data_IF_260959705074
#
_entry.id   IF_260959705074
#
_cell.length_a   1.000
_cell.length_b   1.000
_cell.length_c   1.000
_cell.angle_alpha   90.00
_cell.angle_beta   90.00
_cell.angle_gamma   90.00
#
_symmetry.space_group_name_H-M   'P 1'
#
loop_
_entity.id
_entity.type
_entity.pdbx_description
1 polymer ?
#
# COMPACT_ATOMS: atom_id res chain seq x y z
N UNK A 1 -0.48 -10.94 -20.37
CA UNK A 1 0.72 -10.79 -20.35
C UNK A 1 1.71 -9.84 -21.18
N UNK A 2 2.96 -9.21 -20.73
CA UNK A 2 4.11 -8.24 -21.18
C UNK A 2 3.77 -8.49 -22.70
N UNK A 3 4.44 -10.16 -22.79
CA UNK A 3 4.88 -10.52 -24.08
C UNK A 3 3.30 -10.12 -25.40
N UNK A 4 2.26 -11.19 -24.64
CA UNK A 4 1.33 -10.83 -25.74
C UNK A 4 0.80 -9.16 -25.86
N UNK A 5 0.96 -8.19 -25.14
CA UNK A 5 0.96 -6.70 -25.38
C UNK A 5 2.04 -6.65 -26.66
N UNK A 6 3.53 -7.05 -25.93
CA UNK A 6 4.42 -6.61 -27.22
C UNK A 6 4.18 -7.46 -28.27
N UNK A 7 3.63 -8.49 -28.97
CA UNK A 7 3.29 -9.29 -29.92
C UNK A 7 2.57 -8.58 -31.18
N UNK A 8 1.51 -7.42 -30.59
CA UNK A 8 0.44 -6.92 -30.95
C UNK A 8 0.05 -6.08 -30.69
N UNK A 9 1.65 -5.07 -30.36
CA UNK A 9 1.57 -3.59 -30.35
C UNK A 9 1.25 -2.86 -31.74
N UNK A 10 1.10 -2.70 -33.00
CA UNK A 10 0.51 -2.47 -34.03
C UNK A 10 -0.93 -2.62 -33.91
N UNK A 11 -1.88 -3.22 -32.83
CA UNK A 11 -3.62 -3.42 -32.62
C UNK A 11 -3.44 -2.14 -32.11
N UNK A 12 -2.71 -1.36 -31.17
CA UNK A 12 -2.92 -0.41 -30.40
C UNK A 12 -2.42 0.92 -31.05
N UNK A 13 -1.62 0.85 -32.21
CA UNK A 13 -2.02 2.54 -33.14
C UNK A 13 -3.58 3.44 -33.03
N UNK A 14 -2.90 4.50 -33.24
CA UNK A 14 -4.02 5.63 -32.24
C UNK A 14 -5.27 5.22 -31.09
N UNK A 15 -4.68 4.07 -30.87
CA UNK A 15 -5.96 3.71 -29.21
C UNK A 15 -4.42 4.63 -28.04
N UNK A 16 -3.30 4.28 -28.25
CA UNK A 16 -2.23 4.58 -27.09
C UNK A 16 -1.45 5.70 -27.71
N UNK A 17 -1.11 6.50 -26.58
CA UNK A 17 -0.33 7.66 -26.80
C UNK A 17 1.14 7.84 -25.87
N UNK A 18 1.98 7.87 -26.37
CA UNK A 18 2.80 7.65 -25.37
C UNK A 18 3.64 8.92 -25.14
N UNK A 19 3.56 9.33 -23.90
CA UNK A 19 4.09 10.86 -23.00
C UNK A 19 5.21 10.76 -21.90
N UNK A 20 5.52 11.57 -22.35
CA UNK A 20 6.94 11.71 -21.31
C UNK A 20 6.49 11.94 -19.81
N UNK A 21 6.98 11.48 -18.72
CA UNK A 21 6.93 11.19 -17.64
C UNK A 21 6.32 12.65 -17.05
N UNK A 22 7.06 13.43 -17.29
CA UNK A 22 6.52 15.10 -16.93
C UNK A 22 5.18 15.67 -17.11
N UNK A 23 4.75 14.76 -18.34
CA UNK A 23 3.02 15.22 -18.60
C UNK A 23 2.54 13.69 -17.73
N UNK A 24 2.79 12.71 -17.85
CA UNK A 24 2.09 11.67 -17.84
C UNK A 24 1.68 11.16 -16.22
N UNK A 25 2.89 12.34 -15.39
CA UNK A 25 2.79 11.99 -13.90
C UNK A 25 2.89 13.14 -13.26
N UNK A 26 2.44 14.23 -14.21
CA UNK A 26 1.99 15.93 -13.26
C UNK A 26 1.42 15.65 -12.07
N UNK A 27 1.67 16.27 -10.99
CA UNK A 27 0.62 16.48 -10.14
C UNK A 27 -0.45 17.33 -10.38
N UNK A 28 -0.27 18.31 -11.30
CA UNK A 28 -1.75 19.29 -11.34
C UNK A 28 -2.31 18.36 -12.34
N UNK A 29 -2.14 17.68 -13.24
CA UNK A 29 -2.58 16.70 -13.95
C UNK A 29 -3.45 15.74 -13.20
N UNK A 30 -2.95 15.53 -12.44
CA UNK A 30 -3.21 14.07 -11.97
C UNK A 30 -4.62 14.91 -10.64
N UNK A 31 -4.34 15.58 -10.24
CA UNK A 31 -5.25 16.30 -9.66
C UNK A 31 -6.42 17.07 -10.44
N UNK A 32 -6.57 17.23 -10.99
CA UNK A 32 -6.99 17.85 -12.12
C UNK A 32 -7.93 16.59 -12.71
N UNK A 33 -7.75 15.72 -12.70
CA UNK A 33 -8.38 14.35 -13.33
C UNK A 33 -9.33 13.84 -12.56
N UNK A 34 -8.88 14.68 -11.55
CA UNK A 34 -9.19 13.28 -10.14
C UNK A 34 -9.10 11.57 -10.16
N UNK A 35 -7.96 11.55 -10.55
CA UNK A 35 -7.92 10.08 -10.68
C UNK A 35 -7.65 9.20 -9.50
N UNK A 36 -8.32 7.96 -9.88
CA UNK A 36 -8.26 6.36 -8.82
C UNK A 36 -6.92 5.97 -9.45
N UNK A 37 -6.13 6.20 -8.60
CA UNK A 37 -4.45 5.68 -8.56
C UNK A 37 -5.02 3.90 -8.01
N UNK A 38 -4.11 3.27 -8.51
CA UNK A 38 -4.41 2.03 -8.47
C UNK A 38 -2.55 1.23 -8.28
N UNK A 39 -2.37 1.20 -7.01
CA UNK A 39 -0.35 1.14 -7.36
C UNK A 39 -0.37 -0.46 -6.54
N UNK A 40 0.98 -1.23 -6.23
CA UNK A 40 1.27 -2.64 -5.72
C UNK A 40 2.27 -2.21 -5.00
N UNK A 41 1.68 -2.72 -3.45
CA UNK A 41 3.00 -3.33 -2.73
C UNK A 41 3.64 -4.53 -2.56
N UNK A 42 4.71 -4.47 -1.96
CA UNK A 42 5.39 -5.83 -1.39
C UNK A 42 4.85 -5.89 0.22
N UNK A 43 4.58 -5.09 0.74
CA UNK A 43 3.86 -5.21 1.78
C UNK A 43 3.17 -3.85 2.80
N UNK A 44 2.68 -4.21 3.38
CA UNK A 44 1.95 -2.90 4.58
C UNK A 44 2.22 -2.90 5.99
N UNK A 45 2.57 -1.99 6.34
CA UNK A 45 2.14 -2.23 7.72
C UNK A 45 1.13 -1.99 8.71
N UNK A 46 0.89 -1.95 10.04
CA UNK A 46 -0.19 -1.52 10.34
C UNK A 46 -0.81 -0.59 10.43
N UNK A 47 0.43 0.91 10.19
CA UNK A 47 0.20 1.50 10.39
C UNK A 47 -0.65 2.67 9.23
N UNK A 48 0.07 1.49 8.01
CA UNK A 48 -0.39 1.74 6.57
C UNK A 48 0.70 2.46 5.71
N UNK A 49 2.28 2.95 6.53
CA UNK A 49 2.85 2.96 5.29
C UNK A 49 2.87 1.66 4.52
N UNK A 50 4.17 2.03 3.35
CA UNK A 50 4.17 0.61 1.94
C UNK A 50 5.31 0.59 1.72
N UNK A 51 5.71 -0.51 1.55
CA UNK A 51 6.94 -0.86 1.24
C UNK A 51 6.76 -1.48 -0.52
N UNK A 52 7.11 -1.16 -1.65
CA UNK A 52 6.64 -1.64 -3.02
C UNK A 52 7.99 -1.74 -4.06
N UNK A 53 9.42 -1.77 -2.97
CA UNK A 53 10.84 -1.41 -3.56
C UNK A 53 11.76 -2.29 -3.07
N UNK A 54 11.59 -2.44 -2.11
CA UNK A 54 13.28 -3.85 -1.36
C UNK A 54 12.28 -4.80 -1.16
N UNK A 55 13.13 -5.64 -0.84
CA UNK A 55 12.71 -6.99 -0.33
C UNK A 55 13.54 -7.19 1.14
N UNK A 56 13.10 -7.27 2.15
CA UNK A 56 14.06 -6.97 3.70
C UNK A 56 14.98 -6.10 3.76
N UNK A 57 15.50 -6.30 4.11
CA UNK A 57 16.75 -5.02 5.03
C UNK A 57 17.08 -4.66 3.46
N UNK A 58 17.39 -4.84 2.28
CA UNK A 58 18.81 -4.49 1.53
C UNK A 58 18.81 -5.22 -0.14
N UNK A 59 17.52 -5.84 -0.25
CA UNK A 59 17.37 -6.29 -1.79
C UNK A 59 16.50 -5.19 -2.60
N UNK A 60 17.03 -4.44 -3.33
CA UNK A 60 15.57 -3.41 -4.01
C UNK A 60 15.26 -4.88 -5.25
N UNK A 61 13.95 -4.65 -5.47
CA UNK A 61 13.44 -5.38 -6.35
C UNK A 61 12.82 -4.57 -7.54
N UNK A 62 12.29 -3.24 -7.04
CA UNK A 62 11.69 -2.31 -7.95
C UNK A 62 12.09 -0.60 -7.43
N UNK A 63 11.77 -0.16 -8.74
CA UNK A 63 11.92 1.30 -8.55
C UNK A 63 10.66 1.56 -8.12
N UNK A 64 10.46 2.65 -7.54
CA UNK A 64 9.40 3.53 -6.84
C UNK A 64 8.33 3.96 -8.10
N UNK A 65 8.99 4.43 -9.08
CA UNK A 65 8.11 4.63 -10.21
C UNK A 65 7.43 5.98 -10.15
N UNK A 66 6.19 6.11 -10.76
CA UNK A 66 4.93 6.91 -10.37
C UNK A 66 4.46 6.99 -9.45
N UNK A 67 4.65 6.29 -8.94
CA UNK A 67 3.53 5.54 -7.37
C UNK A 67 3.30 6.64 -6.41
N UNK A 68 4.22 7.44 -6.01
CA UNK A 68 4.43 8.60 -5.09
C UNK A 68 3.77 9.87 -5.85
N UNK A 69 3.91 9.79 -7.03
CA UNK A 69 2.94 11.61 -8.30
C UNK A 69 1.63 10.87 -7.95
N UNK A 70 1.28 9.68 -8.29
CA UNK A 70 -0.13 9.35 -8.00
C UNK A 70 -0.96 9.08 -6.93
N UNK A 71 -0.07 8.63 -5.81
CA UNK A 71 -0.96 8.43 -4.11
C UNK A 71 -1.31 9.66 -3.62
N UNK A 72 -0.24 10.54 -4.08
CA UNK A 72 -0.61 11.65 -2.89
C UNK A 72 -0.88 13.05 -4.04
N UNK A 73 -1.34 12.88 -5.02
CA UNK A 73 -2.26 13.86 -6.28
C UNK A 73 -3.72 13.27 -6.76
N UNK A 74 -4.12 12.03 -6.63
CA UNK A 74 -5.49 11.19 -6.98
C UNK A 74 -6.34 11.48 -5.89
N UNK A 75 -7.45 11.17 -6.55
CA UNK A 75 -8.84 11.54 -5.70
C UNK A 75 -9.17 10.29 -4.76
N UNK A 76 -8.46 9.02 -5.22
CA UNK A 76 -8.35 8.06 -4.07
C UNK A 76 -7.00 6.79 -4.72
N UNK A 77 -6.37 6.88 -3.61
CA UNK A 77 -4.98 6.26 -3.39
C UNK A 77 -5.16 4.94 -2.94
N UNK A 78 -5.26 3.33 -4.09
CA UNK A 78 -5.46 2.49 -3.55
C UNK A 78 -4.15 1.61 -3.82
N UNK A 79 -3.56 1.17 -2.94
CA UNK A 79 -2.05 -0.16 -2.86
C UNK A 79 -2.89 -2.02 -2.86
N UNK A 80 -2.48 -2.59 -3.68
CA UNK A 80 -3.14 -3.68 -3.62
C UNK A 80 -1.56 -4.80 -3.62
N UNK A 81 -1.83 -5.78 -2.88
CA UNK A 81 -0.63 -6.89 -2.50
C UNK A 81 -1.07 -8.20 -2.25
N UNK A 82 -0.86 -9.25 -2.16
CA UNK A 82 -1.00 -10.73 -1.75
C UNK A 82 -1.10 -10.75 -0.48
N UNK A 83 -1.92 -11.18 -0.03
CA UNK A 83 -1.50 -10.88 1.85
C UNK A 83 -0.71 -11.53 2.45
N UNK A 84 -0.63 -13.03 1.51
CA UNK A 84 1.06 -13.52 1.77
C UNK A 84 1.85 -13.79 0.59
N UNK A 85 3.19 -14.18 1.07
CA UNK A 85 4.20 -14.58 -0.05
C UNK A 85 5.11 -16.23 0.51
N UNK A 86 5.85 -16.34 -0.34
CA UNK A 86 6.52 -17.53 -0.29
C UNK A 86 5.28 -18.36 -0.09
N UNK A 87 4.29 -19.02 -0.88
CA UNK A 87 3.45 -19.89 -0.36
C UNK A 87 2.54 -20.12 0.55
N UNK A 88 2.11 -19.03 1.23
CA UNK A 88 1.52 -18.66 2.71
C UNK A 88 2.85 -18.44 3.60
N UNK A 89 4.28 -18.53 3.09
CA UNK A 89 4.97 -18.39 4.98
C UNK A 89 5.28 -17.44 5.02
N UNK A 90 5.19 -16.33 4.60
CA UNK A 90 5.16 -14.85 4.76
C UNK A 90 4.06 -13.51 5.06
N UNK A 91 3.65 -12.71 5.98
CA UNK A 91 2.28 -12.28 6.10
C UNK A 91 3.50 -10.72 4.61
N UNK A 92 2.56 -10.62 3.94
CA UNK A 92 2.67 -9.15 3.54
C UNK A 92 1.62 -7.90 4.07
N UNK A 93 0.86 -7.99 5.23
CA UNK A 93 0.80 -7.27 6.26
C UNK A 93 1.41 -7.35 7.45
N UNK A 94 2.11 -6.39 7.92
CA UNK A 94 3.20 -6.86 8.80
C UNK A 94 3.34 -5.73 10.05
N UNK A 95 3.84 -5.78 11.21
CA UNK A 95 4.06 -4.85 12.33
C UNK A 95 4.65 -3.69 11.99
N UNK A 96 5.89 -3.46 10.89
CA UNK A 96 6.55 -2.66 10.08
C UNK A 96 7.07 -2.81 9.05
N UNK A 97 6.66 -2.42 7.95
CA UNK A 97 7.66 -2.68 6.50
C UNK A 97 9.26 -2.22 6.84
N UNK A 98 9.88 -3.12 6.41
CA UNK A 98 11.51 -3.12 5.89
C UNK A 98 12.25 -1.71 5.27
N UNK A 99 11.00 -0.94 4.53
CA UNK A 99 11.19 0.22 3.99
C UNK A 99 9.84 0.47 3.78
N UNK A 100 10.19 2.16 3.47
CA UNK A 100 8.67 2.85 3.67
C UNK A 100 9.22 3.91 2.38
N UNK A 101 8.38 3.68 1.49
CA UNK A 101 8.21 4.11 0.08
C UNK A 101 7.22 4.99 0.30
N UNK A 102 5.84 4.59 0.51
CA UNK A 102 4.74 5.60 1.13
C UNK A 102 4.51 5.51 2.39
N UNK A 103 4.53 6.70 2.96
CA UNK A 103 3.85 7.01 4.54
C UNK A 103 2.42 6.71 4.34
N UNK A 104 1.65 6.08 6.24
CA UNK A 104 0.30 6.35 6.06
C UNK A 104 -0.27 7.50 5.77
N UNK A 105 0.25 8.71 5.90
CA UNK A 105 -0.21 10.08 4.96
C UNK A 105 -1.04 9.88 3.80
N UNK A 106 -0.29 9.01 3.02
CA UNK A 106 -0.09 9.09 1.50
C UNK A 106 -1.37 7.53 1.03
N UNK A 107 -1.24 6.72 2.15
CA UNK A 107 -2.46 5.84 1.89
C UNK A 107 -3.59 5.95 2.21
N UNK A 108 -4.99 5.81 1.54
CA UNK A 108 -5.76 5.61 1.80
C UNK A 108 -6.55 4.40 1.80
N UNK A 109 -6.44 3.36 0.79
CA UNK A 109 -7.08 2.37 0.82
C UNK A 109 -6.00 0.63 0.20
N UNK A 110 -6.05 -0.19 0.95
CA UNK A 110 -5.99 -1.46 1.48
C UNK A 110 -6.25 -2.32 0.68
N UNK A 111 -5.83 -3.13 -0.42
CA UNK A 111 -6.92 -4.79 -0.79
C UNK A 111 -5.72 -5.42 -0.70
N UNK A 112 -6.39 -7.07 -0.70
CA UNK A 112 -5.67 -7.86 -0.49
C UNK A 112 -6.53 -9.08 -1.38
N UNK A 113 -6.23 -10.24 -1.33
CA UNK A 113 -7.00 -11.50 -1.75
C UNK A 113 -8.21 -11.83 -0.80
N UNK A 114 -7.48 -11.10 0.48
CA UNK A 114 -8.89 -11.43 1.80
C UNK A 114 -10.10 -10.05 2.13
N UNK A 115 -9.66 -9.17 1.09
CA UNK A 115 -10.50 -8.35 1.28
C UNK A 115 -10.10 -6.88 1.14
N UNK A 116 -10.93 -5.74 1.74
CA UNK A 116 -10.46 -3.94 1.48
C UNK A 116 -10.20 -3.27 2.67
N UNK A 117 -9.39 -2.55 3.04
CA UNK A 117 -9.42 -1.81 4.34
C UNK A 117 -9.20 -0.16 3.71
N UNK A 118 -10.45 0.36 4.63
CA UNK A 118 -10.14 1.83 4.09
C UNK A 118 -10.19 2.76 5.36
N UNK A 119 -8.44 3.44 4.79
CA UNK A 119 -8.10 3.86 6.11
C UNK A 119 -8.34 5.20 6.59
N UNK A 120 -9.34 5.82 5.83
CA UNK A 120 -9.40 7.58 5.64
C UNK A 120 -10.36 7.61 7.01
N UNK A 121 -10.07 8.55 7.63
CA UNK A 121 -10.35 9.11 9.05
C UNK A 121 -10.32 8.25 9.87
N UNK A 122 -9.41 7.01 9.93
CA UNK A 122 -9.15 6.44 10.93
C UNK A 122 -8.06 6.43 11.85
N UNK A 123 -7.68 6.40 13.21
CA UNK A 123 -6.90 6.69 14.41
C UNK A 123 -5.94 5.20 13.75
N UNK A 124 -4.68 5.39 14.25
CA UNK A 124 -3.55 4.29 13.64
C UNK A 124 -4.13 3.46 14.90
N UNK A 125 -5.05 3.25 15.82
CA UNK A 125 -5.12 2.32 16.35
C UNK A 125 -6.09 1.10 15.06
N UNK A 126 -7.20 2.24 14.80
CA UNK A 126 -7.90 2.03 14.09
C UNK A 126 -8.08 1.27 12.59
N UNK A 127 -6.62 1.75 12.55
CA UNK A 127 -6.01 1.31 11.17
C UNK A 127 -5.22 0.35 10.94
N UNK A 128 -4.88 -0.20 12.39
CA UNK A 128 -4.50 -1.15 12.25
C UNK A 128 -5.15 -2.55 12.81
N UNK A 129 -6.83 -3.07 13.36
CA UNK A 129 -7.49 -3.23 13.35
C UNK A 129 -8.19 -3.87 12.18
N UNK A 130 -8.36 -2.73 10.85
CA UNK A 130 -9.21 -2.95 9.41
C UNK A 130 -7.92 -3.82 8.82
N UNK A 131 -7.11 -3.24 8.77
CA UNK A 131 -6.07 -4.11 8.26
C UNK A 131 -5.78 -5.57 8.36
N UNK A 132 -5.49 -5.65 9.82
CA UNK A 132 -5.78 -7.08 10.11
C UNK A 132 -7.08 -7.75 9.35
N UNK A 133 -8.12 -7.21 10.24
CA UNK A 133 -9.57 -7.97 9.91
C UNK A 133 -9.92 -8.15 8.34
N UNK A 134 -9.18 -7.11 7.69
CA UNK A 134 -10.31 -6.88 6.34
C UNK A 134 -8.70 -7.68 5.13
N UNK A 135 -7.58 -7.36 5.52
CA UNK A 135 -6.84 -7.16 4.67
C UNK A 135 -5.40 -9.34 5.01
N UNK A 136 -4.82 -9.28 6.20
CA UNK A 136 -4.15 -9.90 6.58
C UNK A 136 -5.28 -11.57 6.26
N UNK A 137 -4.15 -12.47 6.19
CA UNK A 137 -4.82 -13.71 5.60
C UNK A 137 -4.64 -14.39 6.96
N UNK A 138 -6.22 -14.91 7.45
CA UNK A 138 -6.21 -15.72 8.89
C UNK A 138 -4.97 -16.54 10.06
N UNK A 139 -4.01 -16.70 8.88
CA UNK A 139 -2.83 -17.65 9.70
C UNK A 139 -2.51 -16.76 10.71
N UNK A 140 -2.40 -15.30 10.24
CA UNK A 140 -1.52 -14.35 11.06
C UNK A 140 -1.97 -13.48 11.46
N UNK A 141 -3.31 -13.25 11.54
CA UNK A 141 -4.27 -12.43 12.31
C UNK A 141 -4.31 -12.33 13.89
N UNK A 142 -4.12 -13.64 14.60
CA UNK A 142 -3.73 -13.78 15.98
C UNK A 142 -2.23 -12.71 16.45
N UNK A 143 -1.23 -13.41 15.95
CA UNK A 143 0.10 -12.60 16.00
C UNK A 143 0.33 -11.21 15.98
N UNK A 144 -0.80 -10.77 14.82
CA UNK A 144 -0.64 -9.32 14.60
C UNK A 144 -1.77 -8.47 15.73
N UNK A 145 -2.76 -8.90 16.40
CA UNK A 145 -3.71 -8.45 16.97
C UNK A 145 -2.92 -8.59 18.56
N UNK A 146 -2.20 -9.61 18.64
CA UNK A 146 -1.36 -10.02 19.91
C UNK A 146 -0.04 -8.26 19.97
N UNK A 147 0.11 -8.30 18.72
CA UNK A 147 1.65 -7.11 18.69
C UNK A 147 0.45 -5.51 18.85
N UNK A 148 -0.54 -5.73 18.65
CA UNK A 148 -0.99 -4.26 18.40
C UNK A 148 -1.39 -3.54 20.00
N UNK A 149 -2.22 -5.08 20.26
CA UNK A 149 -2.12 -4.86 22.07
C UNK A 149 -1.49 -4.62 22.90
N UNK A 150 -0.47 -5.30 22.95
CA UNK A 150 1.02 -4.91 23.74
C UNK A 150 1.92 -3.54 23.47
N UNK A 151 2.03 -3.31 22.00
CA UNK A 151 2.23 -1.63 21.64
C UNK A 151 1.36 -0.61 22.05
N UNK A 152 -0.05 -0.90 22.00
CA UNK A 152 -1.10 0.10 22.32
C UNK A 152 -0.59 0.24 24.30
N UNK A 153 -0.63 -1.17 24.66
CA UNK A 153 -0.62 -1.05 26.47
C UNK A 153 0.33 -0.05 26.64
N UNK A 154 1.72 -0.28 26.18
CA UNK A 154 2.80 0.48 26.35
C UNK A 154 2.67 1.92 26.27
N UNK A 155 2.32 2.21 24.71
CA UNK A 155 1.93 3.63 24.72
C UNK A 155 1.28 4.29 25.57
N UNK A 156 0.37 3.94 26.29
CA UNK A 156 -0.54 4.18 27.23
C UNK A 156 0.15 3.88 28.52
N UNK A 157 1.23 3.33 28.57
CA UNK A 157 1.96 2.96 30.20
C UNK A 157 2.93 4.61 30.07
N UNK A 158 3.22 4.52 29.17
CA UNK A 158 4.40 5.63 28.94
C UNK A 158 4.24 7.30 28.47
N UNK A 159 3.04 7.83 27.81
CA UNK A 159 2.94 8.78 27.62
C UNK A 159 1.58 9.70 28.35
N UNK A 160 0.85 8.72 28.97
CA UNK A 160 -0.51 9.54 29.64
C UNK A 160 -1.82 9.42 28.42
N UNK A 161 -3.08 9.32 29.32
CA UNK A 161 -3.69 8.89 28.09
C UNK A 161 -4.23 10.35 27.23
N UNK A 162 -3.85 10.66 25.31
CA UNK A 162 -3.93 10.71 24.86
C UNK A 162 -5.68 11.13 24.59
N UNK A 163 -6.63 11.67 25.11
CA UNK A 163 -7.87 11.45 25.21
C UNK A 163 -7.84 12.95 23.89
N UNK A 164 -8.53 11.95 22.76
CA UNK A 164 -8.73 12.59 21.51
C UNK A 164 -10.49 12.84 22.03
#
# INVERSE_FOLDING_TARGET
>A
SRERFYAHIDDYKGKIILRPQELSNAPEVIRRLSIIAMNTAIEVDLAGNVNSTHIGEGAVMNGIGGSGDYARNSGIAIFSTASTAKDGAISCIVPHVAHVDHTEHDTEIIVTEQGLADLRGLTAYERAHVLIENCAHPKFRPGLREYVEQAYAQSKAKHGIIRL
#
